data_IF_961547680872
#
_entry.id   IF_961547680872
#
_cell.length_a   1.000
_cell.length_b   1.000
_cell.length_c   1.000
_cell.angle_alpha   90.00
_cell.angle_beta   90.00
_cell.angle_gamma   90.00
#
_symmetry.space_group_name_H-M   'P 1'
#
loop_
_entity.id
_entity.type
_entity.pdbx_description
1 polymer ?
#
# COMPACT_ATOMS: atom_id res chain seq x y z
N UNK A 1 -6.51 -23.33 1.42
CA UNK A 1 -6.81 -22.24 1.94
C UNK A 1 -6.46 -21.43 0.80
N UNK A 2 -7.35 -20.32 0.54
CA UNK A 2 -7.90 -19.48 -0.52
C UNK A 2 -6.84 -17.78 0.08
N UNK A 3 -5.17 -17.56 0.49
CA UNK A 3 -4.89 -16.56 0.75
C UNK A 3 -5.84 -15.31 0.06
N UNK A 4 -6.30 -13.88 0.84
CA UNK A 4 -7.35 -12.94 0.07
C UNK A 4 -6.20 -12.22 -0.72
N UNK A 5 -6.40 -11.29 -1.37
CA UNK A 5 -5.41 -10.69 -1.92
C UNK A 5 -5.21 -9.33 -1.19
N UNK A 6 -3.46 -9.08 -0.81
CA UNK A 6 -3.31 -8.52 0.09
C UNK A 6 -2.70 -9.14 1.14
N UNK A 7 -3.40 -9.94 1.63
CA UNK A 7 -2.67 -10.87 2.79
C UNK A 7 -1.14 -11.15 3.28
N UNK A 8 -0.20 -11.09 1.75
CA UNK A 8 1.00 -11.33 1.72
C UNK A 8 1.49 -9.77 1.84
N UNK A 9 0.92 -8.78 1.02
CA UNK A 9 1.26 -7.31 1.47
C UNK A 9 1.46 -6.67 2.64
N UNK A 10 0.52 -7.44 3.43
CA UNK A 10 -0.26 -6.83 4.86
C UNK A 10 0.87 -7.61 5.38
N UNK A 11 1.46 -8.69 5.59
CA UNK A 11 2.45 -9.83 6.04
C UNK A 11 3.83 -9.26 5.86
N UNK A 12 4.18 -8.18 5.31
CA UNK A 12 5.48 -7.58 4.76
C UNK A 12 6.02 -8.09 3.16
N UNK A 13 5.26 -9.48 2.76
CA UNK A 13 5.94 -10.10 1.39
C UNK A 13 5.01 -9.22 0.58
N UNK A 14 6.12 -9.23 -0.65
CA UNK A 14 5.53 -8.03 -1.73
C UNK A 14 4.39 -9.16 -2.60
N UNK A 15 3.35 -8.48 -2.83
CA UNK A 15 2.42 -8.89 -3.51
C UNK A 15 2.17 -8.07 -5.24
N UNK A 16 1.49 -8.88 -6.04
CA UNK A 16 1.15 -8.61 -7.16
C UNK A 16 -0.09 -8.10 -7.32
N UNK A 17 -0.44 -6.94 -7.46
CA UNK A 17 -1.95 -6.18 -7.25
C UNK A 17 -2.61 -6.16 -8.55
N UNK A 18 -3.73 -6.22 -8.82
CA UNK A 18 -4.40 -5.54 -10.09
C UNK A 18 -5.36 -4.74 -9.92
N UNK A 19 -6.05 -4.47 -8.38
CA UNK A 19 -6.46 -3.69 -7.82
C UNK A 19 -7.15 -3.96 -6.92
N UNK A 20 -6.59 -3.35 -5.62
CA UNK A 20 -6.83 -3.57 -4.17
C UNK A 20 -7.09 -2.04 -3.46
N UNK A 21 -7.96 -1.97 -2.07
CA UNK A 21 -7.54 -1.45 -1.37
C UNK A 21 -7.23 -1.66 0.03
N UNK A 22 -6.47 -1.03 0.50
CA UNK A 22 -5.56 -1.00 1.64
C UNK A 22 -6.00 -0.48 2.62
N UNK A 23 -6.87 -0.58 3.66
CA UNK A 23 -7.04 0.00 5.32
C UNK A 23 -6.12 -0.37 6.05
N UNK A 24 -5.38 0.69 6.10
CA UNK A 24 -3.88 0.64 7.43
C UNK A 24 -4.31 0.59 8.74
N UNK A 25 -4.36 0.21 9.29
CA UNK A 25 -4.97 -0.30 11.01
C UNK A 25 -3.80 -0.38 12.01
N UNK A 26 -2.59 -0.38 11.83
CA UNK A 26 -1.11 0.53 12.03
C UNK A 26 -0.48 1.23 11.11
N UNK A 27 0.93 2.31 11.91
CA UNK A 27 1.67 2.93 11.60
C UNK A 27 2.55 1.33 10.59
N UNK A 28 3.11 1.85 8.95
CA UNK A 28 3.54 0.66 8.43
C UNK A 28 4.17 1.69 7.41
N UNK A 29 5.18 1.58 6.94
CA UNK A 29 6.06 2.10 5.64
C UNK A 29 6.03 0.77 4.58
N UNK A 30 5.17 1.43 3.74
CA UNK A 30 4.66 0.99 2.36
C UNK A 30 5.60 1.07 1.23
N UNK A 31 6.22 -0.26 0.70
CA UNK A 31 6.98 -0.06 -0.92
C UNK A 31 6.05 -0.50 -1.74
N UNK A 32 6.48 0.63 -2.55
CA UNK A 32 5.51 0.36 -4.39
C UNK A 32 6.26 0.26 -5.27
N UNK A 33 5.77 -0.39 -6.28
CA UNK A 33 6.32 -0.45 -7.09
C UNK A 33 5.02 -0.57 -8.54
N UNK A 34 4.77 0.09 -9.53
CA UNK A 34 3.68 0.05 -10.59
C UNK A 34 3.44 0.66 -11.14
N UNK A 35 1.82 0.77 -11.37
CA UNK A 35 1.37 2.18 -12.41
C UNK A 35 0.76 3.00 -11.31
N UNK A 36 -0.20 2.50 -10.26
CA UNK A 36 -0.74 3.49 -9.57
C UNK A 36 -0.96 3.48 -8.06
N UNK A 37 -1.03 3.74 -7.32
CA UNK A 37 -1.06 3.77 -5.73
C UNK A 37 -1.91 5.35 -5.14
N UNK A 38 -2.99 5.35 -4.94
CA UNK A 38 -3.40 6.41 -4.23
C UNK A 38 -3.13 6.21 -2.69
N UNK A 39 -2.96 7.06 -2.26
CA UNK A 39 -2.70 7.21 -0.70
C UNK A 39 -3.64 8.64 -0.08
N UNK A 40 -4.93 8.28 0.52
CA UNK A 40 -6.18 8.73 0.98
C UNK A 40 -5.34 8.58 2.81
N UNK A 41 -6.27 9.67 3.39
CA UNK A 41 -5.65 9.94 4.99
C UNK A 41 -7.46 9.16 5.63
N UNK A 42 -7.00 9.35 6.68
CA UNK A 42 -8.33 8.84 7.45
C UNK A 42 -9.80 10.01 7.30
N UNK A 43 -9.64 11.31 6.82
CA UNK A 43 -10.70 12.16 6.62
C UNK A 43 -10.92 12.02 5.11
N UNK A 44 -10.47 10.92 4.04
CA UNK A 44 -10.59 10.98 2.89
C UNK A 44 -10.22 11.83 1.87
N UNK A 45 -9.31 12.10 2.68
CA UNK A 45 -8.36 13.39 0.93
C UNK A 45 -7.06 12.83 0.79
N UNK A 46 -6.71 13.43 -0.30
CA UNK A 46 -5.88 12.67 -0.99
C UNK A 46 -4.70 13.22 -0.52
N UNK A 47 -3.53 12.65 0.34
CA UNK A 47 -2.62 12.94 0.32
C UNK A 47 -1.36 13.00 -0.46
N UNK A 48 -1.59 11.69 -1.31
CA UNK A 48 -0.22 11.33 -2.76
C UNK A 48 -0.57 10.55 -3.55
N UNK A 49 -0.33 10.59 -5.26
CA UNK A 49 -0.34 9.63 -6.02
C UNK A 49 0.68 9.14 -6.53
N UNK A 50 1.45 7.61 -6.26
CA UNK A 50 2.30 7.39 -6.69
C UNK A 50 2.11 6.36 -7.84
N UNK A 51 2.99 6.52 -8.94
CA UNK A 51 2.99 5.93 -10.12
C UNK A 51 4.10 5.75 -10.74
N UNK A 52 3.99 5.48 -12.39
CA UNK A 52 4.95 5.46 -13.62
C UNK A 52 5.85 6.47 -13.71
N UNK A 53 6.97 6.24 -13.67
CA UNK A 53 7.78 7.55 -13.56
C UNK A 53 8.88 7.18 -11.92
N UNK A 54 8.43 6.79 -11.18
CA UNK A 54 8.83 6.98 -9.65
C UNK A 54 10.11 5.62 -9.41
N UNK A 55 9.56 4.81 -10.55
CA UNK A 55 10.21 3.56 -10.09
C UNK A 55 9.77 2.93 -8.66
N UNK A 56 10.98 1.91 -7.71
CA UNK A 56 10.27 2.00 -6.72
C UNK A 56 10.06 3.27 -5.68
N UNK A 57 9.05 3.07 -4.84
CA UNK A 57 9.31 4.42 -4.00
C UNK A 57 8.73 3.51 -2.53
N UNK A 58 9.43 4.15 -1.62
CA UNK A 58 8.79 3.89 -0.34
C UNK A 58 7.98 4.85 0.29
N UNK A 59 6.66 4.76 0.88
CA UNK A 59 6.53 5.99 1.78
C UNK A 59 6.24 5.50 3.44
N UNK A 60 5.53 6.15 4.46
CA UNK A 60 5.21 6.26 5.56
C UNK A 60 3.64 6.28 5.12
N UNK A 61 2.55 5.43 6.03
CA UNK A 61 1.46 5.27 5.88
C UNK A 61 0.63 5.05 7.35
N UNK A 62 -0.04 6.11 7.82
CA UNK A 62 -0.66 6.02 9.16
C UNK A 62 -2.01 5.45 9.16
N UNK A 63 -1.24 4.80 10.75
CA UNK A 63 -3.43 3.98 10.73
C UNK A 63 -4.28 5.44 10.26
N UNK A 64 -5.29 4.39 9.99
CA UNK A 64 -6.88 4.80 9.43
C UNK A 64 -6.17 5.34 8.29
N UNK A 65 -5.15 5.12 7.01
CA UNK A 65 -4.99 5.49 5.98
C UNK A 65 -5.18 4.49 5.04
N UNK A 66 -6.02 4.75 4.01
CA UNK A 66 -6.39 4.16 2.57
C UNK A 66 -5.48 4.44 1.15
N UNK A 67 -5.15 3.10 0.74
CA UNK A 67 -4.56 2.72 -0.29
C UNK A 67 -4.80 2.15 -1.35
N UNK A 68 -5.26 2.91 -2.46
CA UNK A 68 -6.17 2.21 -3.61
C UNK A 68 -4.72 1.77 -4.69
N UNK A 69 -4.26 0.24 -4.68
CA UNK A 69 -3.26 0.00 -5.59
C UNK A 69 -3.81 -0.31 -6.95
N UNK A 70 -3.46 0.20 -7.92
CA UNK A 70 -4.04 -1.20 -9.13
C UNK A 70 -2.42 -0.81 -10.09
N UNK A 71 -2.39 -1.97 -10.70
CA UNK A 71 -1.48 -2.90 -11.50
C UNK A 71 0.16 -2.42 -10.80
N UNK A 72 0.12 -2.97 -9.43
CA UNK A 72 1.64 -2.80 -9.29
C UNK A 72 1.96 -3.99 -7.74
N UNK A 73 3.25 -4.15 -7.65
CA UNK A 73 3.66 -4.63 -6.40
C UNK A 73 3.70 -4.06 -5.83
N UNK A 74 3.30 -4.37 -3.93
CA UNK A 74 3.52 -3.41 -2.98
C UNK A 74 3.75 -4.25 -1.84
N UNK A 75 4.33 -4.07 -1.09
CA UNK A 75 4.16 -4.48 0.21
C UNK A 75 4.18 -3.52 1.61
N UNK A 76 3.93 -3.88 2.89
CA UNK A 76 3.85 -3.22 3.69
C UNK A 76 4.57 -3.93 5.33
N UNK A 77 5.82 -3.10 5.72
CA UNK A 77 6.46 -3.72 6.71
C UNK A 77 5.95 -2.27 7.92
N UNK A 78 5.61 -3.74 8.62
CA UNK A 78 5.20 -2.95 10.29
C UNK A 78 6.05 -2.06 10.77
N UNK A 79 6.00 -1.24 11.49
CA UNK A 79 7.02 -0.48 12.38
C UNK A 79 7.29 -1.48 13.17
N UNK A 80 8.35 -1.93 13.43
CA UNK A 80 8.72 -2.40 14.59
C UNK A 80 8.87 -1.27 15.92
N UNK A 81 8.19 -1.41 17.11
CA UNK A 81 8.37 -0.84 18.41
C UNK A 81 9.51 -1.03 19.18
#
# INVERSE_FOLDING_TARGET
>A
MSTTVGDKALGGEWEEISACAFEITEDMTMEFQGRSCNVVDSEGKLVESLGVGLGQTTREVLTGYRCYVIRARVKFEKKSV
#
